data_IF_571851841328
#
_entry.id   IF_571851841328
#
_cell.length_a   1.000
_cell.length_b   1.000
_cell.length_c   1.000
_cell.angle_alpha   90.00
_cell.angle_beta   90.00
_cell.angle_gamma   90.00
#
_symmetry.space_group_name_H-M   'P 1'
#
loop_
_entity.id
_entity.type
_entity.pdbx_description
1 polymer ?
#
# COMPACT_ATOMS: atom_id res chain seq x y z
N UNK A 1 -12.62 -14.77 -2.21
CA UNK A 1 -13.21 -13.36 -1.95
C UNK A 1 -14.50 -13.17 -1.41
N UNK A 2 -14.31 -12.77 0.02
CA UNK A 2 -15.54 -12.61 0.92
C UNK A 2 -15.74 -11.56 0.82
N UNK A 3 -17.04 -11.09 0.11
CA UNK A 3 -18.05 -10.14 -0.15
C UNK A 3 -18.18 -9.02 0.69
N UNK A 4 -17.84 -9.52 1.91
CA UNK A 4 -17.60 -7.75 3.46
C UNK A 4 -16.20 -7.77 3.87
N UNK A 5 -15.05 -8.73 2.80
CA UNK A 5 -14.10 -8.20 3.43
C UNK A 5 -13.19 -6.92 2.32
N UNK A 6 -12.52 -6.20 3.10
CA UNK A 6 -11.34 -5.35 2.54
C UNK A 6 -10.40 -6.03 1.40
N UNK A 7 -9.82 -5.62 0.39
CA UNK A 7 -9.32 -6.07 -0.17
C UNK A 7 -7.88 -5.31 -0.58
N UNK A 8 -6.63 -5.86 0.18
CA UNK A 8 -5.18 -4.94 -0.13
C UNK A 8 -4.85 -5.45 -1.82
N UNK A 9 -4.65 -4.21 -2.27
CA UNK A 9 -3.42 -4.72 -3.18
C UNK A 9 -1.81 -3.64 -2.88
N UNK A 10 -0.97 -4.61 -2.81
CA UNK A 10 0.57 -4.35 -2.47
C UNK A 10 1.02 -4.34 -3.72
N UNK A 11 1.87 -3.11 -4.30
CA UNK A 11 2.30 -2.80 -5.42
C UNK A 11 3.50 -2.49 -5.20
N UNK A 12 4.94 -3.13 -5.46
CA UNK A 12 6.00 -3.04 -5.43
C UNK A 12 7.02 -2.73 -6.40
N UNK A 13 7.36 -1.00 -6.24
CA UNK A 13 8.66 -0.54 -7.26
C UNK A 13 9.78 -0.64 -6.86
N UNK A 14 11.04 -1.36 -7.73
CA UNK A 14 12.04 -2.03 -7.80
C UNK A 14 12.87 -0.21 -7.16
N UNK A 15 13.69 -0.62 -6.06
CA UNK A 15 14.06 0.49 -5.62
C UNK A 15 15.04 1.06 -6.15
N UNK A 16 15.66 2.61 -6.40
CA UNK A 16 16.03 3.25 -7.46
C UNK A 16 15.33 3.61 -8.45
N UNK A 17 14.36 2.80 -8.73
CA UNK A 17 13.43 3.23 -10.27
C UNK A 17 12.79 4.26 -9.97
N UNK A 18 13.19 5.41 -10.96
CA UNK A 18 12.33 6.40 -10.97
C UNK A 18 10.63 5.96 -11.35
N UNK A 19 9.99 6.50 -10.47
CA UNK A 19 8.31 6.44 -11.50
C UNK A 19 8.05 8.33 -11.27
N UNK A 20 7.32 8.28 -12.29
CA UNK A 20 6.08 9.36 -12.37
C UNK A 20 4.59 9.27 -11.81
N UNK A 21 4.49 10.15 -11.04
CA UNK A 21 3.11 9.79 -10.68
C UNK A 21 1.84 9.65 -11.66
N UNK A 22 1.54 9.92 -12.92
CA UNK A 22 1.04 9.83 -13.85
C UNK A 22 1.00 8.39 -14.42
N UNK A 23 2.25 7.69 -14.60
CA UNK A 23 2.49 6.04 -14.88
C UNK A 23 1.55 5.45 -13.66
N UNK A 24 2.29 5.78 -12.22
CA UNK A 24 1.25 5.21 -11.08
C UNK A 24 0.12 5.24 -11.20
N UNK A 25 -0.60 6.82 -11.27
CA UNK A 25 -1.88 6.73 -10.87
C UNK A 25 -2.98 5.98 -12.32
N UNK A 26 -2.00 5.96 -13.46
CA UNK A 26 -2.99 4.97 -14.22
C UNK A 26 -3.06 3.01 -14.12
N UNK A 27 -1.60 2.88 -13.66
CA UNK A 27 -1.37 1.43 -12.81
C UNK A 27 -2.19 0.96 -12.07
N UNK A 28 -2.51 1.96 -10.97
CA UNK A 28 -3.80 1.79 -9.81
C UNK A 28 -4.87 1.70 -10.02
N UNK A 29 -5.24 2.90 -11.37
CA UNK A 29 -6.44 2.74 -11.69
C UNK A 29 -6.68 1.23 -12.40
N UNK A 30 -6.00 1.27 -13.13
CA UNK A 30 -6.12 -0.18 -13.68
C UNK A 30 -6.33 -1.34 -12.82
N UNK A 31 -5.56 -1.36 -11.69
CA UNK A 31 -6.05 -2.96 -10.76
C UNK A 31 -6.44 -2.25 -9.97
N UNK A 32 -7.22 -0.90 -9.26
CA UNK A 32 -8.42 -0.87 -8.57
C UNK A 32 -9.97 -1.26 -9.56
N UNK A 33 -9.66 -0.99 -10.71
CA UNK A 33 -11.06 -1.17 -11.97
C UNK A 33 -10.95 -2.94 -11.72
N UNK A 34 -9.90 -4.05 -11.99
CA UNK A 34 -9.61 -4.82 -12.41
C UNK A 34 -10.52 -5.91 -10.80
N UNK A 35 -9.93 -5.26 -9.85
CA UNK A 35 -10.39 -5.94 -8.61
C UNK A 35 -12.13 -5.56 -8.53
N UNK A 36 -12.40 -4.45 -8.60
CA UNK A 36 -13.86 -3.78 -8.72
C UNK A 36 -14.34 -5.37 -9.51
N UNK A 37 -14.44 -5.50 -10.78
CA UNK A 37 -14.71 -6.21 -11.42
C UNK A 37 -14.52 -7.75 -10.85
N UNK A 38 -14.12 -8.22 -9.86
CA UNK A 38 -13.70 -9.36 -9.12
C UNK A 38 -15.19 -9.69 -8.00
N UNK A 39 -15.18 -8.42 -7.33
CA UNK A 39 -15.52 -8.21 -6.50
C UNK A 39 -16.81 -8.24 -6.82
N UNK A 40 -17.72 -7.38 -7.98
CA UNK A 40 -18.71 -7.36 -8.58
C UNK A 40 -19.00 -8.79 -9.37
N UNK A 41 -18.23 -10.09 -9.38
CA UNK A 41 -18.31 -10.58 -9.79
C UNK A 41 -19.08 -12.19 -8.74
N UNK A 42 -18.41 -11.81 -7.59
CA UNK A 42 -17.83 -12.65 -6.77
C UNK A 42 -19.56 -12.40 -5.76
N UNK A 43 -19.97 -10.71 -5.57
CA UNK A 43 -21.28 -10.68 -5.14
C UNK A 43 -22.70 -10.87 -5.83
N UNK A 44 -22.56 -10.45 -7.39
CA UNK A 44 -23.44 -11.80 -7.91
C UNK A 44 -23.77 -13.25 -7.74
N UNK A 45 -22.35 -13.83 -7.72
CA UNK A 45 -22.60 -15.47 -7.22
C UNK A 45 -23.33 -15.34 -5.82
N UNK A 46 -23.04 -14.23 -5.10
CA UNK A 46 -23.36 -14.55 -3.78
C UNK A 46 -24.77 -14.43 -3.38
N UNK A 47 -25.91 -13.60 -4.57
CA UNK A 47 -27.10 -12.81 -5.10
C UNK A 47 -26.74 -11.56 -4.06
N UNK A 48 -25.70 -11.24 -3.92
CA UNK A 48 -25.84 -9.45 -3.51
C UNK A 48 -25.60 -8.02 -4.10
N UNK A 49 -26.33 -7.38 -4.09
CA UNK A 49 -25.82 -6.07 -4.87
C UNK A 49 -24.93 -5.57 -5.05
N UNK A 50 -23.82 -5.00 -5.36
CA UNK A 50 -22.28 -4.51 -5.61
C UNK A 50 -22.65 -2.74 -5.46
N UNK A 51 -23.41 -2.50 -5.66
CA UNK A 51 -23.72 -0.69 -6.36
C UNK A 51 -23.26 -0.38 -4.81
N UNK A 52 -23.86 -1.00 -3.69
CA UNK A 52 -23.48 -0.41 -2.58
C UNK A 52 -22.08 0.26 -2.28
N UNK A 53 -21.34 -0.23 -2.67
CA UNK A 53 -19.48 -0.39 -2.31
C UNK A 53 -19.08 0.92 -3.55
N UNK A 54 -19.30 1.02 -4.43
CA UNK A 54 -19.06 1.59 -5.44
C UNK A 54 -19.07 3.16 -5.57
N UNK A 55 -17.45 3.82 -5.54
CA UNK A 55 -17.39 5.66 -5.51
C UNK A 55 -18.07 5.98 -6.97
N UNK A 56 -17.75 7.53 -7.43
CA UNK A 56 -18.27 8.01 -8.30
C UNK A 56 -17.35 7.88 -9.69
N UNK A 57 -15.90 7.25 -8.68
CA UNK A 57 -15.27 7.00 -10.20
C UNK A 57 -15.01 5.54 -10.55
N UNK A 58 -16.07 4.73 -10.28
CA UNK A 58 -16.54 3.36 -10.50
C UNK A 58 -15.72 1.99 -9.83
N UNK A 59 -14.93 2.71 -8.58
CA UNK A 59 -14.09 1.69 -8.03
C UNK A 59 -14.53 0.88 -6.96
N UNK A 60 -14.60 0.04 -6.48
CA UNK A 60 -15.13 -0.44 -5.11
C UNK A 60 -14.65 0.28 -4.10
N UNK A 61 -15.20 0.59 -2.98
CA UNK A 61 -14.66 0.85 -1.91
C UNK A 61 -13.56 0.26 -0.47
N UNK A 62 -13.76 -1.19 -0.69
CA UNK A 62 -13.33 -2.41 -0.09
C UNK A 62 -12.20 -2.39 -0.72
N UNK A 63 -11.56 -1.93 -1.99
CA UNK A 63 -10.63 -2.10 -2.75
C UNK A 63 -9.31 -1.27 -1.84
N UNK A 64 -7.94 -1.58 -1.81
CA UNK A 64 -6.87 -0.50 -0.58
C UNK A 64 -6.04 -0.95 -1.80
N UNK A 65 -5.08 0.24 -2.16
CA UNK A 65 -3.92 0.10 -3.18
C UNK A 65 -2.84 0.97 -1.91
N UNK A 66 -1.70 -0.09 -1.72
CA UNK A 66 -0.52 0.40 -0.65
C UNK A 66 0.39 0.22 -2.05
N UNK A 67 1.31 1.34 -2.26
CA UNK A 67 2.64 1.39 -3.49
C UNK A 67 3.72 1.51 -2.68
N UNK A 68 4.58 1.16 -2.81
CA UNK A 68 5.87 1.12 -2.15
C UNK A 68 6.81 1.69 -3.11
N UNK A 69 7.43 2.49 -3.31
CA UNK A 69 8.43 3.42 -3.53
C UNK A 69 9.74 3.69 -3.03
N UNK A 70 10.88 4.31 -3.78
CA UNK A 70 11.94 4.55 -3.09
C UNK A 70 11.60 6.13 -3.22
N UNK A 71 11.06 6.77 -4.28
CA UNK A 71 10.50 8.03 -4.43
C UNK A 71 9.73 8.46 -5.51
N UNK A 72 8.66 9.31 -5.45
CA UNK A 72 8.09 9.56 -6.58
C UNK A 72 8.18 10.92 -7.40
N UNK A 73 8.63 11.02 -8.43
CA UNK A 73 8.76 11.96 -9.02
C UNK A 73 8.01 13.09 -9.81
N UNK A 74 7.65 14.05 -9.58
CA UNK A 74 6.82 14.98 -10.61
C UNK A 74 6.85 14.76 -11.84
N UNK A 75 5.38 14.58 -12.68
CA UNK A 75 6.01 14.78 -14.13
C UNK A 75 6.04 15.67 -14.77
N UNK A 76 6.65 16.97 -14.15
CA UNK A 76 6.87 18.40 -14.55
C UNK A 76 8.29 18.65 -14.48
N UNK A 77 9.57 17.87 -14.00
CA UNK A 77 10.54 18.33 -13.74
C UNK A 77 11.01 17.05 -12.98
N UNK A 78 10.91 16.08 -13.32
CA UNK A 78 11.57 14.90 -12.33
C UNK A 78 12.09 15.25 -11.15
N UNK A 79 10.72 16.28 -10.40
CA UNK A 79 11.34 16.24 -8.88
C UNK A 79 10.73 15.39 -7.94
N UNK A 80 11.15 15.26 -6.81
CA UNK A 80 10.78 14.25 -6.14
C UNK A 80 9.43 15.18 -5.32
N UNK A 81 8.63 14.00 -5.46
CA UNK A 81 7.25 14.67 -4.82
C UNK A 81 6.80 14.50 -3.53
N UNK A 82 6.79 15.04 -2.11
CA UNK A 82 6.29 14.35 -1.21
C UNK A 82 5.07 13.75 -0.90
N UNK A 83 5.57 12.75 -0.05
CA UNK A 83 4.25 11.43 -0.01
C UNK A 83 2.72 11.88 0.61
N UNK A 84 3.07 13.25 1.37
CA UNK A 84 1.83 13.67 1.12
C UNK A 84 0.64 14.31 0.23
N UNK A 85 1.63 14.85 -0.95
CA UNK A 85 1.24 15.25 -2.02
C UNK A 85 0.77 14.30 -3.16
N UNK A 86 1.91 13.25 -3.16
CA UNK A 86 1.46 12.24 -3.98
C UNK A 86 0.10 11.49 -3.16
N UNK A 87 0.05 11.50 -2.43
CA UNK A 87 -1.33 11.01 -1.78
C UNK A 87 -2.69 10.93 -1.92
N UNK A 88 -2.25 12.77 -1.82
CA UNK A 88 -3.61 13.82 -2.17
C UNK A 88 -4.16 13.45 -3.59
N UNK A 89 -3.34 13.19 -4.49
CA UNK A 89 -2.96 12.75 -6.00
C UNK A 89 -3.66 11.47 -6.35
N UNK A 90 -4.22 10.49 -5.56
CA UNK A 90 -4.43 9.03 -5.29
C UNK A 90 -5.46 8.50 -4.47
N UNK A 91 -5.78 9.50 -3.92
CA UNK A 91 -6.82 9.38 -2.89
C UNK A 91 -8.03 8.91 -3.44
N UNK A 92 -8.43 9.32 -4.11
CA UNK A 92 -10.19 9.18 -4.86
C UNK A 92 -9.82 7.56 -5.23
N UNK A 93 -8.90 6.79 -5.46
CA UNK A 93 -8.79 5.16 -5.42
C UNK A 93 -8.67 4.18 -3.90
N UNK A 94 -8.75 4.99 -2.82
CA UNK A 94 -7.98 4.30 -1.83
C UNK A 94 -6.78 3.79 -1.84
N UNK A 95 -5.66 4.22 -2.48
CA UNK A 95 -4.12 3.89 -2.80
C UNK A 95 -3.65 5.44 -2.13
N UNK A 96 -2.65 4.61 -1.61
CA UNK A 96 -1.29 5.54 -0.67
C UNK A 96 -0.50 4.78 -1.13
N UNK A 97 0.60 6.03 -1.49
CA UNK A 97 2.59 5.93 -1.40
C UNK A 97 3.25 5.31 -0.05
N UNK A 98 3.72 4.62 0.08
CA UNK A 98 4.97 4.62 1.15
C UNK A 98 6.36 4.59 0.95
N UNK A 99 6.77 5.61 1.13
CA UNK A 99 8.46 5.41 0.75
C UNK A 99 9.45 4.11 1.72
N UNK A 100 9.87 3.29 0.42
CA UNK A 100 10.86 2.07 1.59
C UNK A 100 11.59 2.93 2.70
N UNK A 101 12.07 4.16 2.62
CA UNK A 101 13.41 4.63 3.75
C UNK A 101 12.82 4.78 4.68
N UNK A 102 11.16 5.64 4.82
CA UNK A 102 10.50 5.73 5.86
C UNK A 102 10.02 4.35 6.39
N UNK A 103 9.58 3.48 5.30
CA UNK A 103 8.96 2.28 6.44
C UNK A 103 10.04 1.23 7.28
N UNK A 104 11.95 1.61 6.39
CA UNK A 104 12.70 0.79 7.38
C UNK A 104 12.82 2.21 9.02
N UNK A 105 12.84 3.37 8.81
CA UNK A 105 13.11 4.07 9.44
C UNK A 105 12.00 3.90 11.00
N UNK A 106 10.57 3.80 10.58
CA UNK A 106 9.31 3.27 11.53
C UNK A 106 10.06 2.36 12.27
N UNK A 107 10.29 1.25 10.95
CA UNK A 107 10.50 0.13 11.96
C UNK A 107 11.51 -0.11 12.96
N UNK A 108 12.67 0.91 12.76
CA UNK A 108 14.14 0.72 13.60
C UNK A 108 13.51 1.55 14.58
N UNK A 109 12.38 2.25 14.76
CA UNK A 109 11.69 3.39 15.57
C UNK A 109 11.35 2.45 16.98
N UNK A 110 10.28 1.59 15.86
CA UNK A 110 9.66 0.28 17.06
C UNK A 110 10.30 -0.51 17.49
N UNK A 111 11.71 -1.23 16.94
CA UNK A 111 12.91 -1.59 17.56
C UNK A 111 13.08 -1.28 18.41
N UNK A 112 13.77 0.22 18.84
CA UNK A 112 14.25 0.32 19.22
C UNK A 112 12.98 0.74 20.85
N UNK A 113 12.19 1.09 20.78
CA UNK A 113 11.01 1.38 21.42
C UNK A 113 10.85 -0.67 22.57
N UNK A 114 11.10 -1.51 21.69
CA UNK A 114 10.68 -2.58 21.99
C UNK A 114 11.76 -3.18 22.52
N UNK A 115 12.92 -3.08 22.50
CA UNK A 115 14.34 -2.90 23.09
C UNK A 115 14.55 -2.17 24.30
N UNK A 116 14.02 -1.13 24.41
CA UNK A 116 13.72 -0.44 25.82
C UNK A 116 13.24 -0.65 27.22
N UNK A 117 11.93 -1.60 26.75
CA UNK A 117 10.86 -2.24 27.11
C UNK A 117 11.89 -3.58 28.12
N UNK A 118 12.40 -3.59 29.25
CA UNK A 118 12.71 -4.87 29.77
C UNK A 118 11.88 -6.27 29.97
N UNK A 119 10.71 -5.92 29.41
CA UNK A 119 9.72 -7.23 29.88
C UNK A 119 10.12 -8.08 28.24
N UNK A 120 10.25 -7.14 27.16
CA UNK A 120 10.09 -7.55 25.90
C UNK A 120 11.87 -7.98 25.50
N UNK A 121 13.16 -7.66 25.90
CA UNK A 121 14.39 -7.43 25.64
C UNK A 121 14.80 -9.26 25.29
N UNK A 122 14.31 -9.91 26.22
CA UNK A 122 14.50 -11.16 25.62
C UNK A 122 13.84 -11.93 23.99
N UNK A 123 12.53 -11.51 24.01
CA UNK A 123 11.92 -12.12 22.82
C UNK A 123 13.01 -10.84 21.59
N UNK A 124 13.11 -9.63 21.70
CA UNK A 124 13.82 -8.76 20.77
C UNK A 124 15.30 -9.60 20.35
N UNK A 125 15.76 -10.06 21.26
CA UNK A 125 16.96 -10.56 21.48
C UNK A 125 16.58 -12.14 20.32
N UNK A 126 16.13 -12.52 20.84
CA UNK A 126 15.72 -13.54 20.19
C UNK A 126 15.15 -13.77 18.60
N UNK A 127 14.61 -12.37 18.10
CA UNK A 127 13.78 -12.43 16.78
C UNK A 127 15.44 -11.47 15.53
N UNK A 128 16.19 -10.80 16.75
CA UNK A 128 17.40 -10.51 15.62
C UNK A 128 18.14 -11.63 15.50
N UNK A 129 18.57 -12.54 16.42
CA UNK A 129 19.34 -13.57 16.41
C UNK A 129 18.98 -14.75 15.37
N UNK A 130 17.46 -14.71 15.28
CA UNK A 130 16.81 -15.32 14.09
C UNK A 130 17.10 -15.05 12.10
N UNK A 131 17.09 -13.06 12.64
CA UNK A 131 17.25 -12.78 11.58
C UNK A 131 18.81 -12.49 11.12
N UNK A 132 19.61 -12.75 11.76
CA UNK A 132 21.04 -13.08 11.29
C UNK A 132 21.47 -14.06 10.79
N UNK A 133 20.81 -15.06 11.17
CA UNK A 133 20.72 -16.69 10.42
C UNK A 133 20.19 -16.60 9.07
N UNK A 134 19.20 -15.97 9.03
CA UNK A 134 18.47 -15.86 7.67
C UNK A 134 19.12 -14.67 6.46
N UNK A 135 20.18 -14.06 7.14
CA UNK A 135 21.03 -13.29 6.24
C UNK A 135 22.80 -13.81 5.63
#
# INVERSE_FOLDING_TARGET
>A
LDGGGRQVIVEFKRYGRKVKISELTLQIEKYARAMTRLLQQADARAGSGSHAYTNDSGIDARVNVIIIVKHVYSDIKDEIMPVKAANDRVRIFNARFLYFSDMVEKSKERYQEFTENPAQNDLAAKAIHALDKIS
#
